data_IF_360253548695
#
_entry.id   IF_360253548695
#
_cell.length_a   1.000
_cell.length_b   1.000
_cell.length_c   1.000
_cell.angle_alpha   90.00
_cell.angle_beta   90.00
_cell.angle_gamma   90.00
#
_symmetry.space_group_name_H-M   'P 1'
#
loop_
_entity.id
_entity.type
_entity.pdbx_description
1 polymer ?
2 water ?
#
# COMPACT_ATOMS: atom_id res chain seq x y z
N UNK A 2 8.87 13.87 -7.69
CA UNK A 2 8.18 12.57 -7.71
C UNK A 2 6.86 12.61 -6.96
N UNK A 3 5.76 12.31 -7.65
CA UNK A 3 4.44 12.28 -7.01
C UNK A 3 3.81 10.90 -7.12
N UNK A 4 2.96 10.57 -6.15
CA UNK A 4 2.29 9.27 -6.10
C UNK A 4 0.79 9.44 -6.14
N UNK A 5 0.11 8.59 -6.89
CA UNK A 5 -1.35 8.65 -6.89
C UNK A 5 -1.98 7.26 -6.77
N UNK A 6 -2.81 7.08 -5.75
CA UNK A 6 -3.49 5.79 -5.54
C UNK A 6 -4.77 5.66 -6.38
N UNK A 7 -5.15 4.41 -6.66
CA UNK A 7 -6.46 4.14 -7.25
C UNK A 7 -6.90 2.77 -6.81
N UNK A 8 -8.18 2.47 -7.00
CA UNK A 8 -8.65 1.11 -6.73
C UNK A 8 -9.44 0.91 -5.45
N UNK A 9 -9.54 1.94 -4.62
CA UNK A 9 -10.30 1.80 -3.40
C UNK A 9 -11.80 1.90 -3.69
N UNK A 10 -12.60 1.76 -2.63
CA UNK A 10 -14.03 1.88 -2.76
C UNK A 10 -14.74 0.99 -1.74
N UNK A 11 -16.03 0.79 -1.96
CA UNK A 11 -16.84 -0.03 -1.08
C UNK A 11 -16.81 -1.46 -1.59
N UNK A 12 -16.57 -2.42 -0.71
CA UNK A 12 -16.52 -3.81 -1.13
C UNK A 12 -17.22 -4.70 -0.09
N UNK A 13 -17.88 -5.76 -0.56
CA UNK A 13 -18.55 -6.72 0.34
C UNK A 13 -17.53 -7.47 1.19
N UNK A 14 -17.96 -7.88 2.38
CA UNK A 14 -17.13 -8.73 3.23
C UNK A 14 -16.76 -10.01 2.48
N UNK A 15 -15.48 -10.40 2.54
CA UNK A 15 -15.00 -11.59 1.85
C UNK A 15 -14.61 -11.31 0.41
N UNK A 16 -14.90 -10.09 -0.05
CA UNK A 16 -14.54 -9.66 -1.40
C UNK A 16 -13.04 -9.39 -1.52
N UNK A 17 -12.60 -9.06 -2.72
CA UNK A 17 -11.20 -8.67 -2.89
C UNK A 17 -11.07 -7.43 -3.75
N UNK A 18 -10.01 -6.67 -3.50
CA UNK A 18 -9.70 -5.43 -4.22
C UNK A 18 -8.21 -5.41 -4.54
N UNK A 19 -7.84 -4.76 -5.62
CA UNK A 19 -6.42 -4.50 -5.85
C UNK A 19 -6.21 -3.01 -5.88
N UNK A 20 -5.41 -2.51 -4.95
CA UNK A 20 -5.05 -1.10 -4.96
C UNK A 20 -3.82 -0.95 -5.82
N UNK A 21 -3.73 0.18 -6.50
CA UNK A 21 -2.49 0.46 -7.20
C UNK A 21 -2.08 1.89 -6.92
N UNK A 22 -0.81 2.16 -7.16
CA UNK A 22 -0.27 3.48 -6.89
C UNK A 22 0.79 3.75 -7.93
N UNK A 23 0.63 4.86 -8.65
CA UNK A 23 1.50 5.14 -9.78
C UNK A 23 2.34 6.38 -9.50
N UNK A 24 3.63 6.32 -9.82
CA UNK A 24 4.51 7.47 -9.68
C UNK A 24 4.43 8.35 -10.92
N UNK A 25 4.63 9.66 -10.73
CA UNK A 25 4.78 10.56 -11.86
C UNK A 25 5.83 11.61 -11.52
N UNK A 26 6.33 12.29 -12.55
CA UNK A 26 7.35 13.28 -12.34
C UNK A 26 8.72 12.74 -12.71
N UNK A 27 9.71 13.61 -12.68
CA UNK A 27 11.07 13.20 -12.97
C UNK A 27 11.52 12.17 -11.94
N UNK A 28 11.83 10.98 -12.45
CA UNK A 28 12.26 9.85 -11.66
C UNK A 28 13.71 9.49 -11.99
N UNK A 29 14.49 9.13 -10.97
CA UNK A 29 15.90 8.79 -11.16
C UNK A 29 16.08 7.30 -11.38
N UNK A 30 15.43 6.51 -10.56
CA UNK A 30 15.47 5.07 -10.72
C UNK A 30 14.22 4.51 -10.08
N UNK A 31 14.22 3.20 -9.86
CA UNK A 31 13.17 2.63 -9.04
C UNK A 31 13.52 2.84 -7.57
N UNK A 32 12.53 2.65 -6.71
CA UNK A 32 12.70 2.93 -5.31
C UNK A 32 11.81 2.03 -4.48
N UNK A 33 12.13 1.98 -3.20
CA UNK A 33 11.30 1.31 -2.20
C UNK A 33 9.92 1.93 -2.14
N UNK A 34 8.88 1.10 -2.13
CA UNK A 34 7.53 1.61 -1.99
C UNK A 34 6.81 0.80 -0.96
N UNK A 35 5.80 1.41 -0.34
CA UNK A 35 5.10 0.76 0.74
C UNK A 35 3.66 1.20 0.84
N UNK A 36 2.88 0.41 1.56
CA UNK A 36 1.49 0.72 1.84
C UNK A 36 1.26 0.86 3.33
N UNK A 37 0.49 1.88 3.70
CA UNK A 37 0.07 2.19 5.07
C UNK A 37 -1.44 2.33 5.11
N UNK A 38 -2.02 2.26 6.30
CA UNK A 38 -3.46 2.54 6.36
C UNK A 38 -3.80 3.29 7.63
N UNK A 39 -4.90 4.04 7.58
CA UNK A 39 -5.30 4.87 8.70
C UNK A 39 -6.82 5.00 8.78
N UNK A 40 -7.39 4.64 9.93
CA UNK A 40 -8.81 4.83 10.18
C UNK A 40 -9.05 6.09 11.03
N UNK A 41 -10.29 6.62 11.02
CA UNK A 41 -10.50 7.88 11.75
C UNK A 41 -10.14 7.75 13.22
N UNK A 42 -9.40 8.74 13.72
CA UNK A 42 -9.03 8.80 15.12
C UNK A 42 -7.94 7.83 15.53
N UNK A 43 -7.35 7.13 14.55
CA UNK A 43 -6.32 6.14 14.86
C UNK A 43 -5.00 6.47 14.16
N UNK A 44 -3.92 5.88 14.65
CA UNK A 44 -2.59 6.15 14.09
C UNK A 44 -2.45 5.49 12.73
N UNK A 45 -1.63 6.09 11.90
CA UNK A 45 -1.33 5.50 10.60
C UNK A 45 -0.44 4.28 10.82
N UNK A 46 -0.78 3.15 10.21
CA UNK A 46 -0.01 1.94 10.49
C UNK A 46 0.50 1.26 9.23
N UNK A 47 1.62 0.55 9.37
CA UNK A 47 2.25 -0.19 8.28
C UNK A 47 1.35 -1.32 7.77
N UNK A 48 1.33 -1.54 6.46
CA UNK A 48 0.64 -2.69 5.88
C UNK A 48 1.63 -3.60 5.13
N UNK A 49 2.42 -3.03 4.23
CA UNK A 49 3.36 -3.82 3.42
C UNK A 49 4.38 -2.93 2.74
N UNK A 50 5.56 -3.50 2.45
CA UNK A 50 6.59 -2.79 1.71
C UNK A 50 7.32 -3.74 0.78
N UNK A 51 8.07 -3.15 -0.15
CA UNK A 51 8.80 -3.93 -1.13
C UNK A 51 10.08 -3.19 -1.49
N UNK A 52 11.13 -3.94 -1.82
CA UNK A 52 12.42 -3.38 -2.15
C UNK A 52 12.41 -2.67 -3.50
N UNK A 53 13.43 -1.84 -3.70
CA UNK A 53 13.66 -1.15 -4.96
C UNK A 53 13.64 -2.14 -6.15
N UNK A 54 14.23 -3.32 -5.97
CA UNK A 54 14.28 -4.34 -7.03
C UNK A 54 12.98 -5.09 -7.24
N UNK A 55 12.12 -5.09 -6.22
CA UNK A 55 10.91 -5.88 -6.26
C UNK A 55 11.10 -7.29 -5.71
N UNK A 56 12.34 -7.65 -5.39
CA UNK A 56 12.70 -9.01 -4.94
C UNK A 56 12.24 -9.37 -3.54
N UNK A 57 12.18 -8.39 -2.66
CA UNK A 57 11.91 -8.70 -1.25
C UNK A 57 10.78 -7.86 -0.68
N UNK A 58 9.90 -8.51 0.07
CA UNK A 58 8.73 -7.86 0.62
C UNK A 58 8.66 -8.02 2.14
N UNK A 59 7.87 -7.17 2.79
CA UNK A 59 7.55 -7.28 4.21
C UNK A 59 6.07 -7.00 4.39
N UNK A 60 5.47 -7.62 5.40
CA UNK A 60 4.05 -7.47 5.68
C UNK A 60 3.76 -7.27 7.15
N UNK A 61 2.83 -6.37 7.45
CA UNK A 61 2.28 -6.30 8.80
C UNK A 61 1.51 -7.58 9.10
N UNK A 62 1.38 -7.89 10.39
CA UNK A 62 0.65 -9.09 10.81
C UNK A 62 -0.75 -9.11 10.24
N UNK A 63 -1.38 -7.93 10.16
CA UNK A 63 -2.73 -7.80 9.62
C UNK A 63 -2.84 -8.30 8.17
N UNK A 64 -1.76 -8.14 7.41
CA UNK A 64 -1.79 -8.43 5.98
C UNK A 64 -1.30 -9.84 5.62
N UNK A 65 -0.56 -10.47 6.53
CA UNK A 65 0.05 -11.77 6.26
C UNK A 65 -0.97 -12.83 5.87
N UNK A 66 -0.76 -13.45 4.72
CA UNK A 66 -1.60 -14.55 4.30
C UNK A 66 -2.92 -14.11 3.67
N UNK A 67 -3.07 -12.80 3.46
CA UNK A 67 -4.24 -12.27 2.78
C UNK A 67 -3.88 -11.25 1.72
N UNK A 68 -2.88 -10.40 1.99
CA UNK A 68 -2.55 -9.33 1.03
C UNK A 68 -1.24 -9.66 0.33
N UNK A 69 -1.10 -9.15 -0.88
CA UNK A 69 0.14 -9.36 -1.64
C UNK A 69 0.59 -8.06 -2.24
N UNK A 70 1.84 -7.68 -1.97
CA UNK A 70 2.36 -6.46 -2.56
C UNK A 70 3.27 -6.82 -3.72
N UNK A 71 3.16 -6.06 -4.81
CA UNK A 71 3.98 -6.28 -6.00
C UNK A 71 4.31 -4.93 -6.61
N UNK A 72 5.27 -4.88 -7.51
CA UNK A 72 5.54 -3.60 -8.15
C UNK A 72 6.00 -3.83 -9.58
N UNK A 73 5.75 -2.83 -10.42
CA UNK A 73 6.22 -2.86 -11.80
C UNK A 73 7.23 -1.74 -11.93
N UNK A 74 8.51 -2.10 -11.99
CA UNK A 74 9.57 -1.10 -12.06
C UNK A 74 9.60 -0.32 -13.37
N UNK A 75 9.05 -0.92 -14.42
CA UNK A 75 9.01 -0.25 -15.73
C UNK A 75 8.04 0.95 -15.70
N UNK A 76 6.97 0.81 -14.93
CA UNK A 76 5.97 1.88 -14.81
C UNK A 76 6.09 2.62 -13.47
N UNK A 77 7.02 2.20 -12.62
CA UNK A 77 7.10 2.64 -11.23
C UNK A 77 5.74 2.69 -10.55
N UNK A 78 5.04 1.56 -10.59
CA UNK A 78 3.79 1.41 -9.86
C UNK A 78 3.96 0.34 -8.81
N UNK A 79 3.20 0.45 -7.73
CA UNK A 79 3.17 -0.59 -6.73
C UNK A 79 1.71 -0.97 -6.52
N UNK A 80 1.46 -2.24 -6.22
CA UNK A 80 0.09 -2.69 -6.05
C UNK A 80 -0.09 -3.49 -4.77
N UNK A 81 -1.31 -3.45 -4.23
CA UNK A 81 -1.63 -4.28 -3.10
C UNK A 81 -2.86 -5.10 -3.44
N UNK A 82 -2.69 -6.39 -3.62
CA UNK A 82 -3.83 -7.30 -3.80
C UNK A 82 -4.38 -7.64 -2.42
N UNK A 83 -5.67 -7.38 -2.22
CA UNK A 83 -6.26 -7.61 -0.91
C UNK A 83 -7.35 -8.65 -1.00
N UNK A 84 -7.09 -9.87 -0.54
CA UNK A 84 -8.08 -10.94 -0.60
C UNK A 84 -8.81 -11.12 0.73
N UNK A 85 -10.01 -11.69 0.68
CA UNK A 85 -10.81 -12.01 1.86
C UNK A 85 -10.89 -10.89 2.89
N UNK A 86 -11.37 -9.74 2.43
CA UNK A 86 -11.48 -8.55 3.27
C UNK A 86 -12.52 -8.75 4.35
N UNK A 87 -12.34 -8.12 5.51
CA UNK A 87 -13.39 -8.08 6.50
C UNK A 87 -13.56 -6.64 7.00
N UNK A 88 -14.62 -6.37 7.78
CA UNK A 88 -14.89 -4.95 8.08
C UNK A 88 -13.76 -4.24 8.82
N UNK A 89 -12.94 -4.98 9.55
CA UNK A 89 -11.80 -4.37 10.25
C UNK A 89 -10.69 -3.89 9.32
N UNK A 90 -10.80 -4.20 8.03
CA UNK A 90 -9.82 -3.70 7.06
C UNK A 90 -10.21 -2.32 6.52
N UNK A 91 -11.37 -1.82 6.94
CA UNK A 91 -11.85 -0.52 6.50
C UNK A 91 -10.88 0.56 6.96
N UNK A 92 -10.42 1.37 6.00
CA UNK A 92 -9.47 2.43 6.27
C UNK A 92 -9.17 3.20 4.99
N UNK A 93 -8.49 4.33 5.13
CA UNK A 93 -7.86 4.93 3.97
C UNK A 93 -6.47 4.32 3.84
N UNK A 94 -6.16 3.84 2.63
CA UNK A 94 -4.87 3.22 2.33
C UNK A 94 -3.97 4.19 1.56
N UNK A 95 -2.73 4.33 2.02
CA UNK A 95 -1.80 5.34 1.48
C UNK A 95 -0.61 4.61 0.89
N UNK A 96 -0.17 5.01 -0.29
CA UNK A 96 1.11 4.48 -0.75
C UNK A 96 2.19 5.50 -0.46
N UNK A 97 3.40 5.02 -0.32
CA UNK A 97 4.51 5.85 0.09
C UNK A 97 5.77 5.33 -0.58
N UNK A 98 6.73 6.23 -0.77
CA UNK A 98 8.00 5.87 -1.38
C UNK A 98 9.15 6.36 -0.51
N UNK A 99 10.17 5.52 -0.41
CA UNK A 99 11.41 5.86 0.26
C UNK A 99 12.47 5.97 -0.86
N UNK A 100 12.84 7.20 -1.19
CA UNK A 100 13.77 7.45 -2.28
C UNK A 100 15.23 7.33 -1.84
N UNK A 101 15.47 7.19 -0.54
CA UNK A 101 16.85 7.12 -0.08
C UNK A 101 17.35 5.67 -0.12
N UNK A 102 16.52 4.74 0.33
CA UNK A 102 16.87 3.35 0.62
C UNK A 102 17.35 2.50 -0.57
N UNK A 103 18.68 2.34 -0.72
CA UNK A 103 19.14 1.54 -1.85
C UNK A 103 19.04 0.02 -1.64
N UNK A 104 19.08 -0.46 -0.40
CA UNK A 104 19.04 -1.90 -0.13
C UNK A 104 17.93 -2.30 0.83
N UNK A 105 17.26 -3.41 0.51
CA UNK A 105 16.31 -4.02 1.41
C UNK A 105 14.89 -3.52 1.19
N UNK A 106 13.92 -4.12 1.90
CA UNK A 106 12.53 -3.70 1.75
C UNK A 106 12.27 -2.40 2.51
N UNK A 107 11.10 -1.79 2.33
CA UNK A 107 10.82 -0.57 3.07
C UNK A 107 10.66 -0.80 4.56
N UNK A 108 11.13 0.18 5.34
CA UNK A 108 10.92 0.21 6.77
C UNK A 108 9.44 0.18 7.16
N UNK A 109 9.16 -0.19 8.40
CA UNK A 109 7.79 -0.13 8.89
C UNK A 109 7.49 1.21 9.56
N UNK A 110 8.44 2.14 9.52
CA UNK A 110 8.26 3.42 10.20
C UNK A 110 7.81 4.47 9.20
N UNK A 111 6.74 5.20 9.51
CA UNK A 111 6.23 6.20 8.57
C UNK A 111 7.30 7.26 8.27
N UNK A 112 8.13 7.57 9.27
CA UNK A 112 9.10 8.66 9.11
C UNK A 112 10.17 8.43 8.04
N UNK A 113 10.36 7.18 7.64
CA UNK A 113 11.40 6.84 6.66
C UNK A 113 10.98 7.12 5.21
N UNK A 114 9.71 7.48 4.99
CA UNK A 114 9.23 7.65 3.63
C UNK A 114 9.15 9.14 3.21
N UNK A 115 9.86 9.47 2.13
CA UNK A 115 9.94 10.83 1.56
C UNK A 115 8.63 11.34 0.99
N UNK A 116 7.91 10.42 0.32
CA UNK A 116 6.83 10.80 -0.57
C UNK A 116 5.57 10.03 -0.27
N UNK A 117 4.44 10.72 -0.23
CA UNK A 117 3.17 10.10 0.15
C UNK A 117 2.10 10.38 -0.88
N UNK A 118 1.22 9.41 -1.10
CA UNK A 118 0.06 9.64 -1.95
C UNK A 118 -1.04 10.28 -1.13
N UNK A 119 -2.17 10.55 -1.76
CA UNK A 119 -3.28 11.20 -1.08
C UNK A 119 -4.24 10.21 -0.46
N UNK A 120 -4.00 8.92 -0.65
CA UNK A 120 -4.83 7.90 -0.04
C UNK A 120 -6.03 7.50 -0.87
N UNK A 121 -6.46 6.25 -0.74
CA UNK A 121 -7.69 5.80 -1.37
C UNK A 121 -8.55 5.11 -0.30
N UNK A 122 -9.82 5.51 -0.21
CA UNK A 122 -10.67 5.00 0.86
C UNK A 122 -11.16 3.60 0.55
N UNK A 123 -10.93 2.70 1.49
CA UNK A 123 -11.45 1.34 1.36
C UNK A 123 -12.48 1.10 2.46
N UNK A 124 -13.67 0.66 2.07
CA UNK A 124 -14.75 0.40 3.04
C UNK A 124 -15.23 -1.02 2.83
N UNK A 125 -15.19 -1.84 3.87
CA UNK A 125 -15.64 -3.22 3.77
C UNK A 125 -16.94 -3.35 4.56
N UNK A 126 -18.06 -3.52 3.86
CA UNK A 126 -19.34 -3.68 4.55
C UNK A 126 -19.40 -5.08 5.12
N UNK A 127 -20.15 -5.28 6.20
CA UNK A 127 -20.29 -6.64 6.70
C UNK A 127 -21.23 -7.38 5.78
N UNK A 128 -21.28 -8.71 5.93
CA UNK A 128 -22.08 -9.58 5.07
C UNK A 128 -23.60 -9.47 5.30
N UNK A 129 -24.00 -8.89 6.43
CA UNK A 129 -25.41 -8.92 6.86
C UNK A 129 -26.42 -8.42 5.82
N UNK A 130 -27.52 -9.16 5.69
CA UNK A 130 -28.66 -8.83 4.82
C UNK A 130 -28.34 -8.91 3.32
#
# INVERSE_FOLDING_TARGET
>A
QVQLQESGGGLVQAGGSLRLSCAASGRTFSSFVMGWFRQAPGKEREFVASISRSGSVTRYADSAKGRFTISKDNAKNTVSLQMDNLNPDDTAVYYCAADLHRPYGPGSQRTDDYDTWGQGTQVTVSSHHH
#
